data_IF_071746774698
#
_entry.id   IF_071746774698
#
_cell.length_a   1.000
_cell.length_b   1.000
_cell.length_c   1.000
_cell.angle_alpha   90.00
_cell.angle_beta   90.00
_cell.angle_gamma   90.00
#
_symmetry.space_group_name_H-M   'P 1'
#
loop_
_entity.id
_entity.type
_entity.pdbx_description
1 polymer ?
#
# COMPACT_ATOMS: atom_id res chain seq x y z
N UNK A 1 6.62 -0.92 -30.56
CA UNK A 1 5.73 0.12 -30.21
C UNK A 1 4.64 0.11 -31.41
N UNK A 2 3.34 -0.43 -31.16
CA UNK A 2 2.60 -0.11 -31.61
C UNK A 2 1.43 1.44 -31.46
N UNK A 3 1.95 2.09 -32.09
CA UNK A 3 1.24 3.55 -31.75
C UNK A 3 0.15 4.00 -30.94
N UNK A 4 -1.34 2.80 -31.66
CA UNK A 4 -2.79 2.85 -32.23
C UNK A 4 -3.59 2.58 -31.07
N UNK A 5 -3.52 2.09 -30.50
CA UNK A 5 -4.63 2.08 -29.72
C UNK A 5 -4.65 1.83 -28.45
N UNK A 6 -3.94 2.70 -27.01
CA UNK A 6 -3.74 2.61 -25.49
C UNK A 6 -4.49 4.06 -25.78
N UNK A 7 -5.46 4.27 -25.12
CA UNK A 7 -5.74 5.34 -24.73
C UNK A 7 -5.27 6.23 -23.71
N UNK A 8 -5.22 7.46 -24.18
CA UNK A 8 -4.34 8.02 -23.33
C UNK A 8 -4.71 8.21 -21.57
N UNK A 9 -3.84 8.45 -20.42
CA UNK A 9 -4.45 8.40 -19.34
C UNK A 9 -5.21 10.23 -19.25
N UNK A 10 -6.21 9.10 -18.23
CA UNK A 10 -7.26 10.78 -18.53
C UNK A 10 -7.90 11.11 -16.48
N UNK A 11 -7.59 11.82 -16.39
CA UNK A 11 -8.40 12.20 -14.76
C UNK A 11 -9.58 13.52 -14.81
N UNK A 12 -11.04 13.32 -14.15
CA UNK A 12 -11.76 13.77 -14.39
C UNK A 12 -12.13 14.30 -13.20
N UNK A 13 -12.06 15.41 -12.69
CA UNK A 13 -12.09 15.99 -11.41
C UNK A 13 -13.21 16.99 -11.00
N UNK A 14 -13.44 16.83 -9.65
CA UNK A 14 -14.66 17.98 -9.71
C UNK A 14 -14.48 18.17 -7.71
N UNK A 15 -14.78 19.83 -7.59
CA UNK A 15 -14.35 20.09 -5.98
C UNK A 15 -15.23 21.08 -5.51
N UNK A 16 -15.72 21.05 -4.13
CA UNK A 16 -16.24 22.02 -3.88
C UNK A 16 -15.49 22.55 -2.30
N UNK A 17 -15.42 23.99 -2.09
CA UNK A 17 -14.64 24.52 -1.19
C UNK A 17 -15.78 25.57 -0.14
N UNK A 18 -15.70 25.34 0.81
CA UNK A 18 -16.30 26.62 1.70
C UNK A 18 -15.63 27.05 2.80
N UNK A 19 -15.39 28.32 2.85
CA UNK A 19 -14.42 28.78 3.94
C UNK A 19 -15.19 29.49 4.70
N UNK A 20 -15.12 30.07 5.96
CA UNK A 20 -15.55 30.65 6.47
C UNK A 20 -15.06 31.62 8.19
N UNK A 21 -14.94 32.35 8.23
CA UNK A 21 -14.34 33.76 8.97
C UNK A 21 -15.08 32.76 10.88
N UNK A 22 -14.59 32.62 11.68
CA UNK A 22 -14.99 32.40 12.60
C UNK A 22 -14.61 33.34 14.24
N UNK A 23 -15.47 34.29 14.09
CA UNK A 23 -15.55 35.29 15.13
C UNK A 23 -14.14 35.82 14.92
N UNK A 24 -13.23 36.58 15.63
CA UNK A 24 -12.02 37.21 15.97
C UNK A 24 -10.77 36.51 15.34
N UNK A 25 -9.87 36.37 14.56
CA UNK A 25 -8.84 35.97 14.16
C UNK A 25 -8.61 34.19 13.75
N UNK A 26 -9.27 33.66 13.71
CA UNK A 26 -10.14 31.87 13.33
C UNK A 26 -10.49 32.36 11.84
N UNK A 27 -10.17 31.53 10.76
CA UNK A 27 -10.86 31.04 9.64
C UNK A 27 -10.86 28.79 9.69
N UNK A 28 -12.30 29.18 9.07
CA UNK A 28 -12.21 27.36 8.93
C UNK A 28 -12.30 27.13 7.21
N UNK A 29 -11.92 26.35 6.67
CA UNK A 29 -11.29 26.05 5.58
C UNK A 29 -11.46 24.90 5.04
N UNK A 30 -13.01 24.58 4.57
CA UNK A 30 -13.35 23.04 4.36
C UNK A 30 -14.03 22.96 2.72
N UNK A 31 -12.63 21.85 2.45
CA UNK A 31 -12.58 20.93 1.11
C UNK A 31 -13.60 19.83 1.14
N UNK A 32 -13.55 19.42 -0.61
CA UNK A 32 -14.41 17.76 -0.55
C UNK A 32 -13.23 17.87 -2.46
N UNK A 33 -12.66 16.76 -2.45
CA UNK A 33 -12.10 16.83 -4.12
C UNK A 33 -12.30 15.47 -4.46
N UNK A 34 -12.83 15.27 -5.73
CA UNK A 34 -12.95 13.88 -6.06
C UNK A 34 -11.87 14.03 -7.19
N UNK A 35 -11.27 12.91 -7.68
CA UNK A 35 -10.87 12.67 -8.99
C UNK A 35 -11.12 10.75 -9.13
N UNK A 36 -11.04 10.93 -10.55
CA UNK A 36 -12.01 9.87 -11.67
C UNK A 36 -10.81 9.57 -12.69
N UNK A 37 -9.71 8.97 -11.74
CA UNK A 37 -8.57 8.43 -13.26
C UNK A 37 -9.16 7.16 -14.15
N UNK A 38 -8.75 7.19 -15.38
CA UNK A 38 -8.77 6.17 -15.82
C UNK A 38 -7.79 6.42 -16.85
N UNK A 39 -7.19 5.14 -17.87
CA UNK A 39 -6.23 4.57 -18.36
C UNK A 39 -5.07 5.12 -18.21
N UNK A 40 -4.68 4.79 -16.94
CA UNK A 40 -3.59 4.41 -16.09
C UNK A 40 -2.90 3.75 -16.83
N UNK A 41 -1.36 3.58 -16.57
CA UNK A 41 -0.35 2.78 -17.08
C UNK A 41 -0.10 1.54 -15.72
N UNK A 42 -0.81 0.65 -16.64
CA UNK A 42 -0.47 -1.01 -15.74
C UNK A 42 0.60 -1.53 -16.56
N UNK A 43 2.12 -2.51 -15.87
CA UNK A 43 2.69 -3.39 -16.92
C UNK A 43 1.84 -4.69 -16.70
N UNK A 44 1.78 -5.48 -17.58
CA UNK A 44 1.67 -6.56 -18.10
C UNK A 44 2.53 -7.63 -18.19
N UNK A 45 3.27 -8.91 -17.57
CA UNK A 45 4.39 -9.60 -18.39
C UNK A 45 3.54 -10.34 -19.25
N UNK A 46 4.00 -10.58 -20.60
CA UNK A 46 3.29 -11.05 -21.48
C UNK A 46 3.50 -12.53 -21.65
N UNK A 47 4.51 -13.19 -20.91
CA UNK A 47 4.43 -14.30 -21.08
C UNK A 47 4.01 -14.97 -19.68
N UNK A 48 3.42 -15.02 -19.67
CA UNK A 48 1.84 -15.71 -18.38
C UNK A 48 1.62 -16.02 -19.49
N UNK A 49 1.33 -17.77 -18.98
CA UNK A 49 0.13 -18.43 -19.76
C UNK A 49 -1.58 -18.27 -19.22
N UNK A 50 -1.99 -18.86 -19.89
CA UNK A 50 -3.68 -18.79 -19.29
C UNK A 50 -4.02 -19.61 -18.34
N UNK A 51 -4.26 -19.07 -17.28
CA UNK A 51 -5.03 -19.63 -16.13
C UNK A 51 -5.48 -21.74 -16.92
N UNK A 52 -5.10 -22.12 -15.81
CA UNK A 52 -5.02 -23.80 -15.47
C UNK A 52 -6.95 -24.31 -15.99
N UNK A 53 -7.92 -24.50 -16.72
CA UNK A 53 -9.10 -24.40 -17.17
C UNK A 53 -9.34 -23.75 -18.27
N UNK A 54 -8.52 -22.62 -18.83
CA UNK A 54 -8.80 -21.91 -20.01
C UNK A 54 -7.86 -21.93 -20.80
N UNK A 55 -8.32 -21.29 -22.39
CA UNK A 55 -7.39 -21.40 -23.29
C UNK A 55 -7.59 -19.93 -24.31
N UNK A 56 -6.67 -19.94 -24.88
CA UNK A 56 -6.47 -19.03 -26.11
C UNK A 56 -7.27 -19.35 -27.08
N UNK A 57 -8.47 -18.50 -27.35
CA UNK A 57 -8.77 -18.51 -28.89
C UNK A 57 -8.11 -18.48 -29.66
N UNK A 58 -7.50 -19.59 -30.78
CA UNK A 58 -6.72 -19.39 -31.79
C UNK A 58 -5.33 -20.18 -31.56
N UNK A 59 -4.92 -21.02 -33.10
CA UNK A 59 -4.27 -22.37 -33.01
C UNK A 59 -2.47 -21.47 -33.49
N UNK A 60 -1.51 -22.08 -32.91
CA UNK A 60 -1.43 -22.98 -32.51
C UNK A 60 -2.18 -23.28 -30.69
N UNK A 61 -2.78 -23.36 -30.06
CA UNK A 61 -2.88 -23.77 -28.90
C UNK A 61 -1.66 -23.73 -27.64
N UNK A 62 -0.55 -24.19 -28.26
CA UNK A 62 0.53 -24.07 -27.77
C UNK A 62 1.37 -22.81 -27.53
N UNK A 63 0.78 -21.61 -28.01
CA UNK A 63 1.33 -20.43 -28.01
C UNK A 63 0.38 -19.74 -27.29
N UNK A 64 0.71 -19.93 -25.82
CA UNK A 64 0.27 -19.38 -24.64
C UNK A 64 1.16 -18.74 -24.64
N UNK A 65 0.66 -17.24 -23.89
CA UNK A 65 1.64 -15.63 -23.59
C UNK A 65 2.14 -15.06 -24.65
N UNK A 66 1.27 -14.76 -25.78
CA UNK A 66 1.99 -13.79 -26.81
C UNK A 66 0.44 -12.45 -26.85
N UNK A 67 1.20 -11.26 -27.09
CA UNK A 67 0.31 -10.67 -27.72
C UNK A 67 -0.29 -10.69 -29.01
N UNK A 68 -1.53 -10.57 -29.06
CA UNK A 68 -1.86 -10.12 -30.29
C UNK A 68 -1.03 -9.19 -31.46
N UNK A 69 -1.30 -9.27 -32.56
CA UNK A 69 -0.63 -8.55 -33.78
C UNK A 69 -0.94 -7.02 -33.66
N UNK A 70 -2.34 -7.18 -32.71
CA UNK A 70 -2.64 -5.54 -32.42
C UNK A 70 -2.38 -4.97 -31.39
N UNK A 71 -1.50 -5.42 -30.69
CA UNK A 71 -0.76 -4.60 -29.45
C UNK A 71 -2.25 -5.14 -28.07
N UNK A 72 -2.73 -6.47 -28.12
CA UNK A 72 -3.85 -6.68 -26.95
C UNK A 72 -3.65 -8.02 -26.16
N UNK A 73 -3.53 -8.39 -25.05
CA UNK A 73 -3.72 -9.35 -24.77
C UNK A 73 -5.38 -10.16 -25.22
N UNK A 74 -4.70 -11.19 -26.36
CA UNK A 74 -5.85 -12.07 -26.44
C UNK A 74 -6.72 -13.12 -24.85
N UNK A 75 -7.79 -12.48 -24.96
CA UNK A 75 -8.51 -13.25 -23.71
C UNK A 75 -8.48 -14.55 -23.44
N UNK A 76 -8.24 -15.18 -22.43
CA UNK A 76 -9.19 -17.00 -22.38
C UNK A 76 -10.10 -16.97 -22.13
N UNK A 77 -10.60 -18.15 -22.90
CA UNK A 77 -11.96 -19.03 -22.68
C UNK A 77 -11.91 -20.12 -22.08
N UNK A 78 -12.96 -19.81 -21.39
CA UNK A 78 -13.05 -21.32 -20.59
C UNK A 78 -13.22 -21.20 -18.96
N UNK A 79 -13.22 -21.95 -18.11
CA UNK A 79 -13.30 -21.60 -16.39
C UNK A 79 -11.99 -21.98 -15.80
N UNK A 80 -11.29 -21.01 -15.14
CA UNK A 80 -10.34 -20.97 -14.32
C UNK A 80 -10.08 -21.92 -13.08
N UNK A 81 -9.81 -23.29 -13.07
CA UNK A 81 -9.91 -24.63 -12.33
C UNK A 81 -9.08 -24.50 -11.11
N UNK A 82 -9.48 -24.58 -9.74
CA UNK A 82 -9.14 -24.37 -8.12
C UNK A 82 -8.61 -25.02 -7.96
N UNK A 83 -6.99 -25.00 -8.08
CA UNK A 83 -6.39 -25.87 -7.11
C UNK A 83 -6.55 -26.67 -6.03
N UNK A 84 -5.58 -26.79 -4.86
CA UNK A 84 -5.72 -27.15 -3.87
C UNK A 84 -6.06 -26.06 -2.59
N UNK A 85 -6.85 -26.54 -1.45
CA UNK A 85 -7.40 -25.77 -1.02
C UNK A 85 -8.42 -24.68 -1.28
N UNK A 86 -9.07 -24.30 -2.62
CA UNK A 86 -9.46 -23.58 -3.32
C UNK A 86 -9.18 -22.77 -3.83
N UNK A 87 -7.67 -22.43 -3.63
CA UNK A 87 -6.51 -21.22 -3.91
C UNK A 87 -6.74 -21.10 -5.77
N UNK A 88 -6.61 -20.00 -6.42
CA UNK A 88 -6.50 -20.01 -7.61
C UNK A 88 -6.64 -18.48 -7.87
N UNK A 89 -6.52 -18.02 -9.49
CA UNK A 89 -6.18 -19.18 -10.87
C UNK A 89 -4.90 -19.80 -10.45
N UNK A 90 -4.87 -20.60 -10.99
CA UNK A 90 -3.37 -21.56 -11.02
C UNK A 90 -3.15 -21.04 -12.60
N UNK A 91 -1.86 -21.06 -12.98
CA UNK A 91 -1.25 -20.85 -14.38
C UNK A 91 -0.42 -22.57 -14.70
N UNK A 92 -0.68 -22.92 -16.14
CA UNK A 92 0.35 -23.47 -16.11
C UNK A 92 1.45 -23.67 -16.60
N UNK A 93 1.99 -23.84 -15.11
CA UNK A 93 3.83 -23.38 -15.46
C UNK A 93 4.12 -24.60 -16.41
N UNK A 94 4.94 -23.67 -17.11
CA UNK A 94 5.44 -24.49 -18.88
C UNK A 94 6.10 -25.93 -18.56
N UNK A 95 4.74 -26.82 -18.21
CA UNK A 95 6.13 -28.54 -18.42
C UNK A 95 6.41 -28.94 -19.82
N UNK A 96 7.48 -28.18 -20.29
CA UNK A 96 8.28 -28.01 -21.46
C UNK A 96 7.82 -28.58 -22.50
N UNK A 97 7.07 -27.77 -22.98
CA UNK A 97 6.59 -28.47 -24.51
C UNK A 97 7.58 -27.70 -25.29
N UNK A 98 8.14 -28.87 -26.26
CA UNK A 98 9.01 -28.44 -26.92
C UNK A 98 8.75 -27.58 -27.60
N UNK A 99 9.01 -26.09 -27.62
CA UNK A 99 8.84 -25.27 -28.33
C UNK A 99 8.60 -23.26 -27.93
N UNK A 100 8.77 -23.44 -26.61
CA UNK A 100 8.34 -22.00 -26.19
C UNK A 100 9.27 -21.78 -25.09
N UNK A 101 10.53 -20.87 -25.49
CA UNK A 101 11.79 -20.23 -25.11
C UNK A 101 11.79 -19.08 -23.96
N UNK A 102 10.27 -19.50 -23.38
CA UNK A 102 9.99 -18.07 -22.26
C UNK A 102 10.78 -18.02 -21.38
N UNK A 103 11.76 -19.74 -20.52
CA UNK A 103 12.07 -19.33 -19.58
C UNK A 103 13.68 -18.74 -19.51
N UNK A 104 14.05 -18.63 -20.56
CA UNK A 104 15.67 -17.86 -21.12
C UNK A 104 15.38 -16.44 -20.89
N UNK A 105 14.06 -15.55 -21.06
CA UNK A 105 14.20 -14.09 -21.42
C UNK A 105 14.01 -13.33 -20.26
N UNK A 106 13.82 -14.04 -18.91
CA UNK A 106 13.18 -13.27 -17.79
C UNK A 106 11.90 -12.90 -17.92
N UNK A 107 11.43 -11.27 -16.85
CA UNK A 107 10.06 -10.70 -17.47
C UNK A 107 10.01 -10.22 -18.41
N UNK A 108 9.22 -10.35 -19.63
CA UNK A 108 8.76 -9.32 -20.45
C UNK A 108 7.66 -8.43 -20.80
N UNK A 109 7.40 -7.37 -20.06
CA UNK A 109 6.65 -6.50 -19.67
C UNK A 109 6.16 -5.65 -21.18
N UNK A 110 4.91 -5.44 -21.04
CA UNK A 110 4.12 -4.41 -22.02
C UNK A 110 3.22 -3.81 -20.64
N UNK A 111 3.09 -2.18 -21.23
CA UNK A 111 2.56 -0.92 -20.72
C UNK A 111 1.24 -1.19 -20.96
N UNK A 112 -0.07 -1.22 -20.61
CA UNK A 112 -1.24 -1.06 -20.90
C UNK A 112 -1.54 0.07 -20.22
N UNK A 113 -3.20 0.42 -20.33
CA UNK A 113 -3.89 1.87 -20.39
C UNK A 113 -4.98 0.87 -19.73
N UNK A 114 -4.97 -0.12 -18.88
CA UNK A 114 -6.00 -1.12 -17.82
C UNK A 114 -6.36 -0.48 -16.37
N UNK A 115 -5.28 0.61 -16.14
CA UNK A 115 -5.76 1.10 -14.75
C UNK A 115 -6.45 1.91 -14.07
N UNK A 116 -7.19 1.98 -13.10
CA UNK A 116 -8.21 2.88 -12.85
C UNK A 116 -8.13 2.96 -11.81
N UNK A 117 -8.18 4.48 -10.95
CA UNK A 117 -8.09 5.03 -9.54
C UNK A 117 -9.43 5.86 -9.38
N UNK A 118 -10.19 5.89 -8.12
CA UNK A 118 -10.72 6.99 -7.83
C UNK A 118 -10.43 7.19 -6.32
N UNK A 119 -10.19 8.64 -6.10
CA UNK A 119 -10.26 9.34 -4.83
C UNK A 119 -11.06 9.99 -4.38
N UNK A 120 -11.51 9.87 -3.05
CA UNK A 120 -11.88 10.55 -2.18
C UNK A 120 -11.49 11.57 -0.89
N UNK A 121 -11.22 13.03 -1.46
CA UNK A 121 -10.25 13.91 -0.45
C UNK A 121 -11.39 14.45 0.23
N UNK A 122 -11.40 14.68 1.51
CA UNK A 122 -11.87 15.81 2.32
C UNK A 122 -10.80 16.63 3.10
N UNK A 123 -10.94 18.11 3.04
CA UNK A 123 -9.87 18.84 3.71
C UNK A 123 -10.63 19.52 5.11
N UNK A 124 -9.77 19.93 5.69
CA UNK A 124 -10.30 20.65 7.02
C UNK A 124 -9.39 21.60 7.03
N UNK A 125 -8.66 22.18 6.96
CA UNK A 125 -8.00 23.60 7.51
C UNK A 125 -8.52 25.02 8.51
N UNK A 126 -8.06 24.90 9.47
CA UNK A 126 -8.09 25.58 10.80
C UNK A 126 -7.05 26.58 10.67
N UNK A 127 -7.55 28.06 10.69
CA UNK A 127 -6.53 28.65 10.65
C UNK A 127 -6.80 29.54 11.67
N UNK A 128 -5.86 30.34 13.16
CA UNK A 128 -5.76 31.31 13.68
C UNK A 128 -4.60 32.22 13.62
N UNK A 129 -5.42 33.90 13.67
CA UNK A 129 -4.00 34.64 13.91
C UNK A 129 -4.20 35.41 15.08
N UNK A 130 -3.49 36.05 16.00
CA UNK A 130 -3.32 36.81 17.53
C UNK A 130 -1.72 37.63 17.29
N UNK A 131 -2.07 38.17 18.41
CA UNK A 131 -0.85 38.85 18.94
C UNK A 131 -0.22 38.22 19.67
N UNK A 132 -0.41 37.23 20.30
CA UNK A 132 0.41 36.13 21.03
C UNK A 132 0.55 34.56 21.04
N UNK A 133 -0.87 34.41 19.57
CA UNK A 133 -0.49 32.78 19.17
C UNK A 133 -1.16 32.89 17.61
N UNK A 134 -0.90 31.92 16.76
CA UNK A 134 -0.56 31.71 15.49
C UNK A 134 -0.83 30.05 15.46
N UNK A 135 -1.79 29.72 14.55
CA UNK A 135 -2.10 27.86 14.46
C UNK A 135 -2.23 28.13 12.99
N UNK A 136 -1.93 27.28 12.42
CA UNK A 136 -2.17 26.11 11.52
C UNK A 136 -2.46 24.81 11.67
N UNK A 137 -3.88 24.48 10.99
CA UNK A 137 -4.06 23.05 10.90
C UNK A 137 -4.93 22.82 9.87
N UNK A 138 -4.37 21.52 9.46
CA UNK A 138 -4.49 20.76 8.40
C UNK A 138 -4.98 19.25 8.72
N UNK A 139 -5.99 18.90 8.48
CA UNK A 139 -6.59 17.90 8.04
C UNK A 139 -7.32 17.17 7.15
N UNK A 140 -6.67 16.03 6.50
CA UNK A 140 -7.03 15.28 5.83
C UNK A 140 -7.33 14.10 5.98
N UNK A 141 -8.89 13.54 5.03
CA UNK A 141 -9.41 12.47 4.72
C UNK A 141 -9.12 12.05 3.17
N UNK A 142 -8.40 10.61 3.52
CA UNK A 142 -8.38 9.94 1.88
C UNK A 142 -8.79 8.80 2.20
N UNK A 143 -9.78 8.48 0.60
CA UNK A 143 -9.88 7.01 0.16
C UNK A 143 -9.72 6.93 -1.07
N UNK A 144 -9.04 6.51 -1.38
CA UNK A 144 -8.42 6.14 -2.54
C UNK A 144 -8.67 4.87 -3.19
N UNK A 145 -9.49 3.89 -3.90
CA UNK A 145 -9.38 2.87 -4.39
C UNK A 145 -9.22 2.63 -5.85
N UNK A 146 -7.83 1.33 -6.34
CA UNK A 146 -7.32 1.28 -7.06
C UNK A 146 -7.56 0.28 -8.22
N UNK A 147 -7.00 -0.50 -9.07
CA UNK A 147 -6.54 -1.52 -9.28
C UNK A 147 -4.95 -1.56 -10.18
N UNK A 148 -4.06 -0.47 -9.74
CA UNK A 148 -3.09 -0.51 -10.19
C UNK A 148 -2.69 0.74 -9.83
N UNK A 149 -1.25 0.69 -9.48
CA UNK A 149 -0.73 1.99 -8.56
C UNK A 149 0.87 2.52 -9.18
N UNK A 150 1.72 1.90 -8.81
CA UNK A 150 2.61 2.28 -9.65
C UNK A 150 3.11 1.06 -10.81
N UNK A 151 3.76 2.10 -11.93
CA UNK A 151 4.21 1.42 -13.04
C UNK A 151 5.93 1.02 -12.95
N UNK A 152 6.10 -0.50 -12.22
CA UNK A 152 7.73 -1.41 -11.96
C UNK A 152 7.11 -2.10 -12.32
N UNK A 153 8.26 -3.26 -13.21
CA UNK A 153 8.08 -4.71 -13.20
C UNK A 153 8.20 -5.73 -12.21
N UNK A 154 8.13 -5.51 -11.09
CA UNK A 154 7.91 -6.05 -10.00
C UNK A 154 6.47 -5.94 -9.31
N UNK A 155 5.43 -4.83 -9.94
CA UNK A 155 4.44 -4.27 -9.42
C UNK A 155 3.08 -4.92 -10.88
N UNK A 156 3.00 -6.43 -10.54
CA UNK A 156 2.47 -7.28 -11.80
C UNK A 156 0.99 -7.45 -10.87
N UNK A 157 -0.52 -7.61 -12.11
CA UNK A 157 -1.29 -8.65 -11.27
C UNK A 157 -0.81 -9.79 -10.96
N UNK A 158 -1.86 -10.23 -9.56
CA UNK A 158 -1.78 -11.55 -9.70
C UNK A 158 -2.35 -12.65 -10.51
N UNK A 159 -3.77 -11.70 -11.40
CA UNK A 159 -3.86 -12.54 -12.93
C UNK A 159 -4.09 -11.56 -13.86
N UNK A 160 -3.68 -11.10 -14.69
CA UNK A 160 -3.04 -10.35 -15.72
C UNK A 160 -4.48 -10.64 -16.74
N UNK A 161 -5.34 -11.41 -16.64
CA UNK A 161 -6.56 -12.01 -17.39
C UNK A 161 -7.83 -11.31 -16.57
N UNK A 162 -7.49 -10.95 -15.17
CA UNK A 162 -8.39 -10.34 -14.59
C UNK A 162 -8.06 -9.21 -13.79
N UNK A 163 -8.09 -7.83 -13.87
CA UNK A 163 -8.16 -6.53 -13.48
C UNK A 163 -9.25 -6.11 -12.64
N UNK A 164 -10.11 -6.82 -12.51
CA UNK A 164 -11.30 -6.92 -11.79
C UNK A 164 -11.15 -7.12 -10.07
N UNK A 165 -10.71 -8.38 -10.10
CA UNK A 165 -9.95 -8.98 -8.82
C UNK A 165 -8.76 -7.83 -8.33
N UNK A 166 -8.15 -7.19 -8.57
CA UNK A 166 -7.16 -6.16 -8.43
C UNK A 166 -7.71 -5.16 -7.36
N UNK A 167 -9.14 -4.67 -7.85
CA UNK A 167 -9.84 -3.53 -7.70
C UNK A 167 -9.70 -3.60 -6.14
N UNK A 168 -8.79 -2.86 -4.91
CA UNK A 168 -9.00 -2.17 -3.55
C UNK A 168 -8.53 -1.32 -3.17
N UNK A 169 -8.50 -1.15 -1.98
CA UNK A 169 -7.87 0.05 -1.28
C UNK A 169 -6.27 0.67 -2.23
N UNK A 170 -6.20 1.30 -2.38
CA UNK A 170 -5.14 2.18 -2.83
C UNK A 170 -3.12 1.73 -1.67
N UNK A 171 -2.54 0.99 -1.92
CA UNK A 171 -1.29 1.40 -1.15
C UNK A 171 -0.91 2.74 -0.49
N UNK A 172 -0.87 3.89 -1.64
CA UNK A 172 -1.06 5.24 -0.95
C UNK A 172 -2.73 6.08 -0.17
N UNK A 173 -3.37 5.00 0.12
CA UNK A 173 -4.25 5.40 1.26
C UNK A 173 -4.26 5.54 2.65
N UNK A 174 -3.35 7.04 2.74
CA UNK A 174 -3.76 7.22 4.06
C UNK A 174 -4.57 7.68 4.31
N UNK A 175 -5.71 7.23 5.36
CA UNK A 175 -7.19 7.14 5.51
C UNK A 175 -7.54 8.71 6.20
N UNK A 176 -6.22 9.06 7.28
CA UNK A 176 -6.27 10.15 8.16
C UNK A 176 -5.02 10.63 8.03
N UNK A 177 -4.80 12.02 7.91
CA UNK A 177 -3.56 12.92 8.32
C UNK A 177 -3.59 14.27 8.54
N UNK A 178 -3.10 14.55 9.59
CA UNK A 178 -3.59 15.73 10.15
C UNK A 178 -1.97 16.25 10.98
N UNK A 179 -1.65 17.51 9.81
CA UNK A 179 -0.28 18.43 10.26
C UNK A 179 -0.83 19.66 10.86
N UNK A 180 -0.29 19.67 11.95
CA UNK A 180 -0.53 21.07 12.85
C UNK A 180 0.79 21.57 13.60
N UNK A 181 0.94 23.06 13.25
CA UNK A 181 1.84 24.06 13.88
C UNK A 181 1.34 25.22 14.03
N UNK A 182 2.03 25.81 15.38
CA UNK A 182 1.52 26.51 16.05
C UNK A 182 2.85 27.52 16.80
N UNK A 183 2.89 28.55 16.87
CA UNK A 183 3.34 29.55 17.69
C UNK A 183 2.69 30.01 18.21
N UNK A 184 3.42 30.54 19.98
CA UNK A 184 2.68 30.84 20.74
C UNK A 184 4.02 32.33 21.98
N UNK A 185 3.38 32.84 21.80
CA UNK A 185 4.74 34.20 22.47
C UNK A 185 4.45 34.51 23.62
N UNK A 186 4.92 34.70 24.94
CA UNK A 186 4.92 34.90 25.88
C UNK A 186 4.57 36.32 25.97
N UNK A 187 3.53 37.80 26.85
CA UNK A 187 3.54 38.60 27.31
C UNK A 187 4.70 39.36 27.02
N UNK A 188 4.72 40.78 26.76
CA UNK A 188 5.89 41.46 26.88
C UNK A 188 6.44 42.34 28.42
N UNK A 189 5.52 41.99 29.23
CA UNK A 189 5.23 42.10 30.77
C UNK A 189 5.36 40.96 31.37
N UNK A 190 5.52 40.08 30.96
CA UNK A 190 5.76 39.21 32.01
C UNK A 190 7.19 38.25 32.04
N UNK A 191 7.30 37.78 33.10
CA UNK A 191 8.80 37.51 33.14
C UNK A 191 9.01 36.15 32.58
N UNK A 192 8.32 35.65 31.46
CA UNK A 192 8.72 35.06 30.41
C UNK A 192 8.63 35.57 29.15
N UNK A 193 8.98 37.00 29.19
CA UNK A 193 8.82 37.83 28.08
C UNK A 193 9.85 37.78 27.00
N UNK A 194 9.96 37.92 25.79
CA UNK A 194 10.90 37.10 24.75
C UNK A 194 11.27 36.01 24.40
N UNK A 195 10.26 34.98 25.41
CA UNK A 195 9.85 34.06 24.80
C UNK A 195 8.91 33.04 23.65
N UNK A 196 9.43 32.14 22.47
CA UNK A 196 8.57 31.94 21.55
C UNK A 196 8.71 30.12 21.85
N UNK A 197 7.39 29.40 21.72
CA UNK A 197 7.39 28.20 21.87
C UNK A 197 6.37 28.20 20.65
N UNK A 198 7.68 27.34 19.37
CA UNK A 198 7.05 26.93 18.25
C UNK A 198 7.14 25.67 18.24
N UNK A 199 6.03 24.83 17.36
CA UNK A 199 5.26 23.41 17.37
C UNK A 199 5.28 22.51 16.37
N UNK A 200 5.90 21.69 15.77
CA UNK A 200 5.11 20.88 14.40
C UNK A 200 4.22 19.77 15.21
N UNK A 201 2.86 19.22 14.63
CA UNK A 201 2.66 17.82 15.17
C UNK A 201 2.54 17.14 13.78
N UNK A 202 2.80 16.01 13.70
CA UNK A 202 1.74 15.63 12.78
C UNK A 202 1.59 14.08 13.18
N UNK A 203 0.20 13.71 12.86
CA UNK A 203 -0.64 12.10 13.01
C UNK A 203 -1.40 12.00 11.73
N UNK A 204 -0.89 10.50 11.31
CA UNK A 204 -1.47 9.85 10.02
C UNK A 204 -1.76 8.64 10.66
N UNK A 205 -2.70 7.84 10.12
CA UNK A 205 -3.43 6.38 10.28
C UNK A 205 -1.93 5.70 9.18
N UNK A 206 -2.03 4.19 9.64
CA UNK A 206 -1.15 3.61 9.17
C UNK A 206 -1.55 3.26 7.37
N UNK A 207 -0.39 2.95 6.61
CA UNK A 207 -0.76 2.36 5.55
C UNK A 207 -0.99 1.33 5.12
N UNK A 208 -1.67 0.64 4.13
CA UNK A 208 -2.17 -0.44 3.70
C UNK A 208 -1.14 -1.11 2.97
N UNK A 209 -1.29 -2.28 3.36
CA UNK A 209 0.06 -3.33 2.96
C UNK A 209 -0.79 -4.65 2.21
N UNK A 210 -0.19 -5.10 1.08
CA UNK A 210 -0.90 -6.26 0.51
C UNK A 210 -0.18 -7.28 1.08
N UNK A 211 -0.95 -8.92 1.70
CA UNK A 211 -0.26 -9.78 2.24
C UNK A 211 0.25 -10.62 1.33
N UNK A 212 1.42 -10.80 1.23
CA UNK A 212 2.50 -11.53 0.20
C UNK A 212 2.60 -12.91 -0.03
N UNK A 213 2.47 -14.21 -0.26
CA UNK A 213 3.18 -15.20 -0.26
C UNK A 213 4.72 -15.52 0.01
N UNK A 214 5.44 -14.94 -0.85
CA UNK A 214 6.93 -14.29 -1.22
C UNK A 214 7.46 -15.71 -2.37
N UNK A 215 6.64 -16.29 -2.47
CA UNK A 215 6.95 -17.50 -3.35
C UNK A 215 5.80 -17.36 -4.97
N UNK A 216 6.48 -18.21 -6.04
CA UNK A 216 5.76 -18.71 -6.95
C UNK A 216 4.60 -19.60 -6.87
N UNK A 217 3.93 -19.50 -6.12
CA UNK A 217 2.64 -20.66 -5.84
C UNK A 217 1.48 -20.87 -6.94
N UNK A 218 1.47 -19.93 -7.50
CA UNK A 218 0.45 -19.63 -8.51
C UNK A 218 0.91 -20.33 -9.81
N UNK A 219 2.09 -20.11 -10.30
CA UNK A 219 3.17 -20.49 -11.42
C UNK A 219 3.19 -19.45 -12.96
N UNK A 220 2.70 -18.29 -12.19
CA UNK A 220 2.57 -17.02 -13.16
C UNK A 220 3.74 -16.88 -13.55
N UNK A 221 5.04 -17.07 -13.75
CA UNK A 221 6.26 -16.52 -13.83
C UNK A 221 6.62 -14.89 -13.28
N UNK A 222 5.52 -14.37 -12.85
CA UNK A 222 5.74 -13.87 -12.20
C UNK A 222 6.59 -12.98 -10.71
N UNK A 223 6.78 -14.21 -10.32
CA UNK A 223 7.32 -14.39 -8.71
C UNK A 223 6.78 -14.33 -7.91
N UNK A 224 7.64 -14.50 -6.77
CA UNK A 224 7.07 -14.29 -5.42
C UNK A 224 6.47 -12.44 -4.70
N UNK A 225 6.47 -12.19 -5.87
CA UNK A 225 6.16 -10.56 -5.59
C UNK A 225 4.67 -10.46 -6.05
N UNK A 226 3.97 -11.34 -6.63
CA UNK A 226 2.54 -11.43 -6.87
C UNK A 226 1.79 -11.86 -6.74
N UNK A 227 2.10 -13.08 -5.93
CA UNK A 227 1.01 -14.15 -5.44
C UNK A 227 0.76 -13.84 -3.92
N UNK A 228 -0.69 -13.15 -4.21
CA UNK A 228 -1.25 -13.09 -2.43
C UNK A 228 -1.85 -14.35 -1.51
N UNK A 229 -1.72 -13.95 -0.38
CA UNK A 229 -2.17 -15.33 0.48
C UNK A 229 -3.88 -15.52 0.57
N UNK A 230 -4.27 -17.02 0.36
CA UNK A 230 -5.72 -16.97 0.05
C UNK A 230 -6.25 -16.80 1.10
N UNK A 231 -7.72 -16.35 0.76
CA UNK A 231 -8.69 -15.85 1.23
C UNK A 231 -9.49 -16.55 2.49
N UNK A 232 -10.03 -15.71 3.13
CA UNK A 232 -11.23 -16.66 4.03
C UNK A 232 -12.23 -17.92 3.15
N UNK A 233 -11.79 -18.82 4.19
CA UNK A 233 -12.66 -20.18 2.98
C UNK A 233 -14.02 -19.40 2.51
N UNK A 234 -14.31 -19.87 1.45
CA UNK A 234 -15.59 -19.28 0.56
C UNK A 234 -16.64 -20.21 0.86
N UNK A 235 -17.57 -19.45 1.44
CA UNK A 235 -18.62 -20.14 2.18
C UNK A 235 -19.75 -20.55 0.68
N UNK A 236 -19.68 -22.00 0.82
CA UNK A 236 -20.53 -22.42 -0.71
C UNK A 236 -19.70 -23.24 -1.46
N UNK A 237 -20.25 -23.87 -2.62
CA UNK A 237 -19.75 -24.56 -4.01
C UNK A 237 -18.63 -23.24 -4.69
N UNK A 238 -17.54 -23.33 -4.07
CA UNK A 238 -16.84 -22.47 -4.48
C UNK A 238 -15.69 -23.36 -5.98
N UNK A 239 -16.32 -23.11 -7.16
CA UNK A 239 -15.45 -24.06 -8.42
C UNK A 239 -14.70 -23.35 -9.18
N UNK A 240 -14.86 -21.95 -9.56
CA UNK A 240 -13.74 -21.55 -9.89
C UNK A 240 -13.07 -20.48 -9.63
N UNK A 241 -12.07 -19.10 -9.77
CA UNK A 241 -11.63 -17.71 -9.46
C UNK A 241 -12.32 -16.55 -10.14
N UNK A 242 -12.86 -17.06 -11.34
CA UNK A 242 -14.00 -16.23 -11.59
C UNK A 242 -15.39 -15.49 -11.05
N UNK A 243 -15.80 -16.75 -10.44
CA UNK A 243 -16.92 -16.34 -9.29
C UNK A 243 -16.61 -15.71 -7.81
N UNK A 244 -15.58 -16.42 -7.62
CA UNK A 244 -15.24 -15.83 -6.03
C UNK A 244 -13.63 -15.53 -5.76
N UNK A 245 -13.43 -14.96 -4.71
CA UNK A 245 -12.24 -14.49 -3.86
C UNK A 245 -11.53 -15.60 -3.44
N UNK A 246 -10.67 -15.83 -3.87
CA UNK A 246 -10.30 -17.35 -3.78
C UNK A 246 -8.39 -16.47 -2.75
N UNK A 247 -8.36 -15.51 -3.13
CA UNK A 247 -6.96 -14.78 -2.39
C UNK A 247 -7.49 -13.21 -1.69
N UNK A 248 -7.17 -12.88 -0.58
CA UNK A 248 -7.29 -12.13 0.06
C UNK A 248 -6.95 -10.62 -0.49
N UNK A 249 -8.31 -9.55 -0.72
CA UNK A 249 -7.58 -8.44 -1.61
C UNK A 249 -6.33 -7.50 -1.49
N UNK A 250 -5.59 -7.19 -2.44
CA UNK A 250 -4.55 -6.13 -1.87
C UNK A 250 -5.03 -4.73 -1.03
N UNK A 251 -3.87 -4.62 0.27
CA UNK A 251 -3.56 -3.69 0.67
C UNK A 251 -4.73 -3.69 1.76
N UNK A 252 -4.88 -5.09 2.21
CA UNK A 252 -5.97 -5.37 3.34
C UNK A 252 -5.51 -5.07 5.09
N UNK A 253 -3.75 -5.18 4.83
CA UNK A 253 -3.07 -5.19 6.28
C UNK A 253 -2.71 -4.07 6.51
N UNK A 254 -3.20 -3.05 8.17
CA UNK A 254 -2.93 -2.07 8.05
C UNK A 254 -1.67 -1.84 9.17
N UNK A 255 -0.80 -1.02 8.18
CA UNK A 255 0.33 -0.41 9.18
C UNK A 255 0.39 0.25 10.34
N UNK A 256 1.77 0.53 11.19
CA UNK A 256 1.64 1.14 12.27
C UNK A 256 0.93 2.39 12.13
N UNK A 257 0.39 3.37 12.74
CA UNK A 257 0.44 4.65 12.82
C UNK A 257 1.22 5.21 12.97
N UNK A 258 1.77 6.99 12.36
CA UNK A 258 2.93 7.35 12.84
C UNK A 258 2.04 8.78 13.30
N UNK A 259 2.87 9.39 14.75
CA UNK A 259 2.27 10.28 15.16
C UNK A 259 4.20 11.12 15.97
N UNK A 260 4.31 12.03 15.37
CA UNK A 260 5.23 13.15 15.79
C UNK A 260 4.95 14.09 16.45
N UNK A 261 5.61 14.75 17.12
CA UNK A 261 5.58 16.14 17.58
C UNK A 261 6.83 16.76 17.84
N UNK A 262 7.22 17.66 16.84
CA UNK A 262 8.54 18.14 17.09
C UNK A 262 8.36 19.73 17.28
N UNK A 263 9.32 20.15 18.29
CA UNK A 263 9.08 21.56 19.32
C UNK A 263 10.71 22.53 19.82
N UNK A 264 10.48 23.46 19.21
CA UNK A 264 11.37 24.63 19.36
C UNK A 264 10.95 25.52 20.73
N UNK A 265 11.56 25.57 21.65
CA UNK A 265 11.98 26.71 22.96
C UNK A 265 12.99 27.98 21.98
N UNK A 266 12.54 28.90 21.72
CA UNK A 266 13.38 29.94 22.11
C UNK A 266 13.02 31.46 23.03
N UNK A 267 14.25 31.92 22.93
CA UNK A 267 14.46 33.53 23.84
C UNK A 267 15.61 34.06 23.19
N UNK A 268 14.96 35.44 23.04
CA UNK A 268 16.16 36.57 23.30
C UNK A 268 16.27 36.98 24.07
N UNK A 269 17.66 37.75 24.19
CA UNK A 269 18.00 38.80 24.94
C UNK A 269 19.02 40.44 24.40
N UNK A 270 18.54 41.30 25.16
CA UNK A 270 19.09 42.50 24.51
C UNK A 270 19.82 43.06 25.67
N UNK A 271 20.88 42.97 25.45
CA UNK A 271 22.18 43.68 26.22
C UNK A 271 22.40 45.26 26.14
N UNK A 272 22.52 46.26 24.94
CA UNK A 272 22.10 46.94 24.60
C UNK A 272 21.20 47.04 23.22
N UNK A 273 21.17 48.39 22.78
CA UNK A 273 20.71 49.43 21.95
C UNK A 273 20.83 48.16 20.75
N UNK A 274 21.87 47.72 20.12
CA UNK A 274 22.27 46.99 18.54
C UNK A 274 22.42 45.40 19.45
N UNK A 275 23.24 44.99 20.46
CA UNK A 275 23.34 43.70 20.99
C UNK A 275 21.97 42.82 21.12
N UNK A 276 22.46 41.72 20.81
CA UNK A 276 21.02 40.39 20.78
C UNK A 276 21.52 38.96 21.14
N UNK A 277 21.27 38.24 21.97
CA UNK A 277 21.79 37.07 21.70
C UNK A 277 20.69 36.20 22.05
N UNK A 278 20.23 35.53 20.62
CA UNK A 278 19.54 34.71 20.56
C UNK A 278 19.46 33.28 20.59
N UNK A 279 18.97 32.33 21.90
CA UNK A 279 19.18 30.88 22.20
C UNK A 279 17.63 30.59 21.82
N UNK A 280 17.88 28.68 21.10
CA UNK A 280 17.17 28.17 20.79
C UNK A 280 17.29 26.69 21.47
N UNK A 281 16.46 26.14 21.90
CA UNK A 281 16.77 24.70 21.70
C UNK A 281 15.63 23.44 20.68
N UNK A 282 15.72 22.91 20.11
CA UNK A 282 15.14 22.00 19.14
C UNK A 282 15.12 20.75 19.83
N UNK A 283 13.82 20.23 19.72
CA UNK A 283 13.74 18.98 20.42
C UNK A 283 12.18 18.08 18.61
N UNK A 284 13.08 17.31 18.53
CA UNK A 284 12.36 16.47 17.62
C UNK A 284 12.24 15.20 18.00
N UNK A 285 10.91 14.30 17.66
CA UNK A 285 10.40 13.73 18.05
C UNK A 285 10.69 13.60 19.18
N UNK A 286 9.81 14.51 20.23
CA UNK A 286 9.40 15.04 21.82
C UNK A 286 8.61 13.45 22.56
N UNK A 287 8.02 12.69 21.51
CA UNK A 287 7.30 11.58 22.15
C UNK A 287 8.06 10.43 22.34
N UNK A 288 9.75 10.65 21.26
CA UNK A 288 10.35 9.09 21.82
C UNK A 288 9.63 7.84 21.42
N UNK A 289 8.24 8.05 20.13
CA UNK A 289 7.97 7.20 19.25
C UNK A 289 8.67 6.44 18.42
N UNK A 290 9.25 5.25 18.21
CA UNK A 290 9.52 4.14 16.81
C UNK A 290 8.24 4.96 15.79
N UNK A 291 8.27 5.61 14.67
CA UNK A 291 7.27 5.44 13.96
C UNK A 291 7.76 4.73 12.27
N UNK A 292 7.18 3.29 12.68
CA UNK A 292 7.30 2.40 11.47
C UNK A 292 7.10 2.90 10.63
N UNK A 293 7.37 3.01 9.32
CA UNK A 293 6.93 3.43 7.70
C UNK A 293 6.65 1.83 6.76
N UNK A 294 7.39 1.26 6.65
CA UNK A 294 7.96 0.06 6.32
C UNK A 294 7.61 -1.08 7.06
N UNK A 295 6.85 -2.65 6.69
CA UNK A 295 6.86 -3.67 7.22
C UNK A 295 7.58 -4.97 6.30
N UNK A 296 7.48 -5.89 7.10
CA UNK A 296 7.91 -7.26 6.28
C UNK A 296 5.92 -7.77 6.01
N UNK A 297 5.36 -7.28 5.04
CA UNK A 297 4.21 -7.99 4.41
C UNK A 297 4.10 -9.59 3.87
N UNK A 298 5.38 -10.33 3.44
CA UNK A 298 5.42 -11.80 3.30
C UNK A 298 5.04 -12.81 4.35
N UNK A 299 3.96 -13.46 4.05
CA UNK A 299 3.44 -14.00 5.28
C UNK A 299 4.08 -15.40 5.09
N UNK A 300 4.38 -16.12 4.03
CA UNK A 300 5.33 -17.38 3.47
C UNK A 300 5.03 -18.39 3.73
N UNK A 301 3.36 -18.52 3.75
CA UNK A 301 2.17 -19.94 3.32
C UNK A 301 1.49 -19.44 2.42
N UNK A 302 0.95 -20.41 1.72
CA UNK A 302 -0.33 -19.76 0.44
C UNK A 302 -1.27 -19.63 0.68
N UNK A 303 -1.52 -19.93 2.22
CA UNK A 303 -2.70 -20.40 3.19
C UNK A 303 -2.67 -19.59 4.35
N UNK A 304 -3.34 -18.59 4.53
CA UNK A 304 -3.48 -18.27 7.00
C UNK A 304 -3.76 -19.21 7.64
N UNK A 305 -3.05 -19.92 7.88
CA UNK A 305 -2.20 -20.81 9.44
C UNK A 305 -2.92 -20.44 10.45
N UNK A 306 -4.35 -19.70 10.35
CA UNK A 306 -5.25 -19.45 11.58
C UNK A 306 -6.39 -17.81 11.16
N UNK A 307 -6.03 -17.16 12.41
CA UNK A 307 -7.10 -16.20 12.02
C UNK A 307 -6.20 -14.95 10.87
N UNK A 308 -7.06 -14.04 10.10
CA UNK A 308 -6.38 -13.39 9.09
C UNK A 308 -5.37 -12.26 10.14
N UNK A 309 -4.15 -11.91 9.90
CA UNK A 309 -3.83 -10.64 10.58
C UNK A 309 -4.49 -9.16 10.16
N UNK A 310 -4.85 -7.95 10.35
CA UNK A 310 -5.40 -7.05 9.96
C UNK A 310 -4.79 -5.65 10.27
N UNK A 311 -3.57 -6.02 11.41
CA UNK A 311 -3.54 -4.60 11.78
C UNK A 311 -2.02 -4.66 12.18
N UNK A 312 -0.69 -3.77 12.30
CA UNK A 312 0.55 -3.85 12.88
C UNK A 312 0.28 -4.31 14.15
N UNK A 313 1.14 -5.03 14.70
CA UNK A 313 1.49 -5.76 15.99
C UNK A 313 0.01 -6.05 16.41
N UNK A 314 -1.15 -6.34 16.01
CA UNK A 314 -2.12 -7.45 16.17
C UNK A 314 -2.17 -8.69 16.70
N UNK A 315 -3.11 -9.61 17.43
CA UNK A 315 -2.89 -10.45 18.17
C UNK A 315 -2.22 -11.33 17.78
N UNK A 316 -2.77 -11.62 15.99
CA UNK A 316 -2.73 -12.41 14.96
C UNK A 316 -1.03 -12.12 14.91
N UNK A 317 -0.55 -11.33 14.43
CA UNK A 317 0.93 -11.01 13.92
C UNK A 317 1.93 -11.34 15.29
N UNK A 318 1.54 -10.79 16.40
CA UNK A 318 2.15 -11.53 17.54
C UNK A 318 2.69 -13.06 17.66
N UNK A 319 1.27 -13.34 17.93
CA UNK A 319 1.40 -15.03 17.60
C UNK A 319 2.23 -15.70 16.28
N UNK A 320 2.45 -15.02 15.32
CA UNK A 320 3.08 -15.31 14.20
C UNK A 320 4.83 -14.96 14.88
N UNK A 321 4.72 -14.12 15.16
CA UNK A 321 6.20 -13.52 15.33
C UNK A 321 6.65 -14.77 16.79
N UNK A 322 5.88 -14.97 17.70
CA UNK A 322 6.28 -15.89 18.89
C UNK A 322 6.14 -17.39 18.24
N UNK A 323 6.43 -17.84 16.84
CA UNK A 323 6.09 -19.21 16.77
C UNK A 323 4.84 -20.10 16.79
N UNK A 324 4.00 -19.34 17.43
CA UNK A 324 2.23 -19.68 18.11
C UNK A 324 1.47 -20.17 16.94
N UNK A 325 1.81 -19.96 15.85
CA UNK A 325 0.89 -20.35 14.94
C UNK A 325 1.64 -21.28 13.64
N UNK A 326 0.29 -22.83 13.97
CA UNK A 326 0.79 -24.08 13.36
C UNK A 326 -0.24 -24.21 11.90
N UNK A 327 0.48 -24.58 10.67
CA UNK A 327 -0.29 -24.79 9.58
C UNK A 327 -0.71 -26.11 9.31
N UNK A 328 -0.41 -27.19 10.17
CA UNK A 328 -0.42 -28.37 10.13
C UNK A 328 -1.95 -28.76 9.58
N UNK A 329 -3.11 -28.33 9.89
CA UNK A 329 -4.36 -28.74 9.69
C UNK A 329 -4.29 -28.09 8.50
N UNK A 330 -3.87 -27.36 7.68
CA UNK A 330 -3.62 -27.13 6.20
C UNK A 330 -2.77 -27.92 5.34
N UNK A 331 -1.71 -28.31 5.98
CA UNK A 331 -0.71 -29.58 5.57
C UNK A 331 -1.63 -30.99 5.75
N UNK A 332 -2.58 -31.01 6.60
CA UNK A 332 -3.07 -32.37 6.36
C UNK A 332 -4.46 -32.21 5.10
N UNK A 333 -5.04 -31.20 4.78
CA UNK A 333 -5.98 -30.53 4.05
C UNK A 333 -5.63 -30.68 2.56
N UNK A 334 -4.40 -30.89 2.42
CA UNK A 334 -3.12 -31.06 1.20
C UNK A 334 -2.82 -32.42 0.71
N UNK A 335 -3.81 -33.58 1.58
CA UNK A 335 -2.91 -34.93 1.58
C UNK A 335 -3.99 -35.80 0.86
N UNK A 336 -4.15 -35.26 -0.60
CA UNK A 336 -4.68 -35.89 -1.60
C UNK A 336 -3.82 -35.54 -3.07
N UNK A 337 -3.16 -36.24 -3.68
CA UNK A 337 -2.33 -36.10 -5.01
C UNK A 337 -3.40 -36.07 -6.41
N UNK A 338 -4.70 -34.88 -6.12
CA UNK A 338 -5.18 -34.67 -7.09
C UNK A 338 -4.90 -33.67 -8.13
N UNK A 339 -3.88 -32.45 -7.57
CA UNK A 339 -2.92 -31.69 -8.18
C UNK A 339 -1.90 -31.87 -9.42
N UNK A 340 -1.35 -33.29 -8.59
CA UNK A 340 -0.24 -33.49 -10.88
C UNK A 340 -1.25 -33.83 -11.41
N UNK A 341 -2.96 -34.83 -11.31
CA UNK A 341 -3.53 -35.35 -12.34
C UNK A 341 -4.23 -34.11 -13.16
N UNK A 342 -4.05 -32.74 -12.51
CA UNK A 342 -4.17 -31.38 -13.14
C UNK A 342 -3.50 -30.82 -13.77
N UNK A 343 -2.26 -31.12 -13.53
CA UNK A 343 -0.92 -30.02 -14.19
C UNK A 343 -0.32 -28.99 -13.23
N UNK A 344 -0.99 -29.00 -12.11
CA UNK A 344 -0.97 -28.18 -11.05
C UNK A 344 0.58 -28.34 -10.26
N UNK A 345 1.18 -27.30 -10.04
CA UNK A 345 2.74 -27.45 -9.42
C UNK A 345 1.99 -27.45 -7.73
N UNK A 346 2.59 -28.49 -6.87
CA UNK A 346 2.53 -28.89 -5.42
C UNK A 346 2.53 -27.71 -4.96
N UNK A 347 1.58 -26.95 -4.10
CA UNK A 347 1.51 -25.88 -3.40
C UNK A 347 1.97 -25.93 -1.93
N UNK A 348 3.60 -26.03 -1.78
CA UNK A 348 4.05 -26.39 0.09
C UNK A 348 3.61 -24.74 0.79
N UNK A 349 2.57 -25.61 1.78
CA UNK A 349 2.61 -25.16 3.03
C UNK A 349 3.53 -25.54 4.11
N UNK A 350 4.27 -24.17 4.32
CA UNK A 350 5.38 -24.71 5.66
C UNK A 350 4.60 -24.63 6.65
N UNK A 351 5.57 -25.35 8.08
CA UNK A 351 4.92 -25.77 8.98
C UNK A 351 4.52 -24.50 10.10
N UNK A 352 4.76 -23.28 9.31
CA UNK A 352 4.39 -22.14 10.32
C UNK A 352 4.46 -20.99 9.44
N UNK A 353 3.79 -20.19 9.56
CA UNK A 353 4.01 -18.76 8.63
C UNK A 353 5.34 -18.33 9.11
N UNK A 354 5.57 -17.17 8.36
CA UNK A 354 6.98 -16.76 8.50
C UNK A 354 7.21 -15.38 9.66
N UNK A 355 8.34 -16.10 10.69
CA UNK A 355 7.98 -15.91 11.80
C UNK A 355 8.62 -14.35 11.75
N UNK A 356 9.22 -13.57 10.40
CA UNK A 356 9.57 -12.16 10.37
C UNK A 356 7.77 -11.39 9.74
N UNK A 357 6.94 -11.70 9.70
CA UNK A 357 6.22 -11.23 9.09
C UNK A 357 5.57 -10.28 10.16
N UNK A 358 4.99 -8.78 9.60
CA UNK A 358 4.45 -7.89 10.19
C UNK A 358 5.79 -6.74 10.74
N UNK A 359 6.63 -7.52 11.19
CA UNK A 359 8.40 -7.29 11.97
C UNK A 359 8.62 -5.67 10.90
N UNK A 360 8.77 -4.09 11.89
CA UNK A 360 9.52 -3.85 11.08
C UNK A 360 10.64 -3.80 9.96
N UNK A 361 10.75 -3.13 9.02
CA UNK A 361 11.61 -2.56 8.10
C UNK A 361 12.26 -1.00 8.33
N UNK A 362 11.39 -0.35 8.47
CA UNK A 362 12.30 1.21 7.70
C UNK A 362 10.82 1.89 8.94
N UNK A 363 11.97 2.81 9.77
CA UNK A 363 11.31 3.62 11.12
C UNK A 363 12.00 5.17 10.51
N UNK A 364 11.10 5.87 10.84
CA UNK A 364 10.93 7.55 11.00
C UNK A 364 11.15 7.95 12.43
N UNK A 365 11.72 9.20 11.78
CA UNK A 365 11.80 10.48 12.83
C UNK A 365 12.42 9.99 14.34
N UNK A 366 14.14 10.19 14.23
CA UNK A 366 14.37 9.11 15.35
C UNK A 366 14.54 10.77 16.39
N UNK A 367 14.83 10.52 17.48
CA UNK A 367 15.06 11.56 18.40
C UNK A 367 15.90 12.34 18.48
N UNK A 368 15.54 13.76 18.00
CA UNK A 368 16.93 14.32 18.02
C UNK A 368 16.47 15.63 19.19
N UNK A 369 18.03 16.18 19.58
CA UNK A 369 17.95 17.53 20.33
C UNK A 369 18.69 18.19 19.76
N UNK A 370 18.84 19.65 19.67
CA UNK A 370 19.53 20.59 18.97
C UNK A 370 19.67 22.03 19.72
N UNK A 371 20.75 22.64 20.38
CA UNK A 371 20.98 23.54 20.50
C UNK A 371 21.54 24.64 19.82
N UNK A 372 20.94 25.80 19.38
CA UNK A 372 21.45 27.10 18.59
C UNK A 372 21.74 28.38 19.46
N UNK A 373 22.73 29.23 19.37
CA UNK A 373 23.12 30.41 19.96
C UNK A 373 23.40 31.09 18.40
N UNK A 374 22.72 32.74 18.48
CA UNK A 374 23.16 33.75 17.68
C UNK A 374 23.43 34.92 18.19
N UNK A 375 24.68 35.48 18.40
CA UNK A 375 24.96 36.43 18.77
C UNK A 375 24.86 37.74 17.48
N UNK A 376 24.17 38.72 18.03
CA UNK A 376 24.10 40.20 16.78
C UNK A 376 24.72 41.55 17.81
N UNK A 377 25.39 42.27 16.80
CA UNK A 377 25.70 43.31 17.78
C UNK A 377 25.88 44.74 16.51
#
# INVERSE_FOLDING_TARGET
MDRHNTPNPVASQASLEIDRQLGKGFTIDVGYLFVGAHHLIRGNNINVPCPVGTSKPGNPADVQGLINPNGTLSPCQGTPTLGPLGLGPFFSSLANPPGLETLAAGLLDFNNGVANANYHGGTVTLRHRSKYFNLVANYTYSHTIDNGNFTTFINLPQNQFDYGSERANSNQDVRHHLTANFTARAPEGSFLRQVEFSSIINAQSGRPFTLFVGNNTFGDVAGGSTDRVGGPPVTGSCTSSDHCSTTVARNTYLGDGMYTWDVRLSRYFKFKEHQRLDLNMDVFNLLNRANIDEINSVYGSPVFCGAIPQSFNDATTRAIQNGSVSCAAQQAALAPGLFLARGLLPVPVPPTPNPTFGAPRTVLNPRQIQFSAKYSF
#
